data_IF_241346627639
#
_entry.id   IF_241346627639
#
_cell.length_a   1.000
_cell.length_b   1.000
_cell.length_c   1.000
_cell.angle_alpha   90.00
_cell.angle_beta   90.00
_cell.angle_gamma   90.00
#
_symmetry.space_group_name_H-M   'P 1'
#
loop_
_entity.id
_entity.type
_entity.pdbx_description
1 polymer ?
#
# COMPACT_ATOMS: atom_id res chain seq x y z
N UNK A 1 -41.37 -42.04 -60.22
CA UNK A 1 -41.04 -43.02 -62.23
C UNK A 1 -40.79 -41.42 -62.63
N UNK A 2 -39.58 -41.63 -62.96
CA UNK A 2 -38.83 -40.46 -63.68
C UNK A 2 -38.75 -40.20 -65.03
N UNK A 3 -38.94 -38.69 -64.88
CA UNK A 3 -38.65 -38.42 -66.56
C UNK A 3 -37.20 -37.38 -66.29
N UNK A 4 -36.12 -37.92 -66.71
CA UNK A 4 -35.59 -37.38 -68.31
C UNK A 4 -35.36 -36.08 -68.30
N UNK A 5 -33.94 -35.77 -68.26
CA UNK A 5 -32.74 -36.29 -68.88
C UNK A 5 -32.39 -35.62 -70.57
N UNK A 6 -32.08 -34.80 -71.38
CA UNK A 6 -30.39 -34.17 -70.33
C UNK A 6 -30.28 -33.00 -71.57
N UNK A 7 -28.97 -32.18 -71.18
CA UNK A 7 -28.09 -31.24 -71.60
C UNK A 7 -28.16 -31.70 -73.52
N UNK A 8 -28.05 -30.63 -73.89
CA UNK A 8 -27.02 -30.15 -75.47
C UNK A 8 -26.75 -28.63 -75.46
N UNK A 9 -25.60 -28.92 -75.42
CA UNK A 9 -24.14 -27.51 -75.70
C UNK A 9 -24.64 -26.91 -76.86
N UNK A 10 -24.53 -25.89 -77.29
CA UNK A 10 -23.40 -24.74 -77.46
C UNK A 10 -24.03 -23.99 -78.09
N UNK A 11 -23.09 -22.69 -78.50
CA UNK A 11 -23.65 -21.33 -78.95
C UNK A 11 -23.26 -19.88 -77.97
N UNK A 12 -22.43 -19.42 -77.44
CA UNK A 12 -22.02 -17.85 -77.71
C UNK A 12 -23.21 -17.56 -77.87
N UNK A 13 -23.97 -16.31 -77.16
CA UNK A 13 -24.02 -14.78 -77.16
C UNK A 13 -23.74 -14.23 -75.58
N UNK A 14 -23.25 -13.00 -75.85
CA UNK A 14 -23.46 -12.04 -75.30
C UNK A 14 -24.01 -11.56 -73.77
N UNK A 15 -22.86 -11.64 -72.54
CA UNK A 15 -22.93 -10.53 -71.57
C UNK A 15 -21.88 -9.70 -71.32
N UNK A 16 -22.34 -8.40 -71.74
CA UNK A 16 -21.70 -7.06 -71.46
C UNK A 16 -21.11 -6.82 -70.55
N UNK A 17 -19.77 -6.91 -69.86
CA UNK A 17 -19.66 -6.55 -68.96
C UNK A 17 -19.71 -4.90 -68.73
N UNK A 18 -20.36 -4.46 -67.99
CA UNK A 18 -20.57 -2.81 -67.39
C UNK A 18 -19.34 -2.58 -66.83
N UNK A 19 -18.67 -1.86 -66.62
CA UNK A 19 -17.73 -1.56 -66.40
C UNK A 19 -18.07 -1.02 -64.48
N UNK A 20 -17.98 -1.82 -63.87
CA UNK A 20 -18.02 -1.89 -62.18
C UNK A 20 -16.72 -0.39 -62.29
N UNK A 21 -17.39 0.23 -61.39
CA UNK A 21 -16.41 1.66 -61.47
C UNK A 21 -15.82 1.42 -60.00
N UNK A 22 -14.25 0.99 -60.34
CA UNK A 22 -13.13 0.82 -59.13
C UNK A 22 -13.45 2.37 -58.79
N UNK A 23 -13.98 2.40 -57.36
CA UNK A 23 -13.74 3.72 -56.64
C UNK A 23 -11.91 3.84 -56.87
N UNK A 24 -11.58 5.40 -57.47
CA UNK A 24 -10.41 5.58 -57.43
C UNK A 24 -10.08 5.58 -56.03
N UNK A 25 -9.25 4.76 -55.44
CA UNK A 25 -8.47 4.84 -53.84
C UNK A 25 -8.05 5.95 -53.97
N UNK A 26 -8.05 7.28 -53.33
CA UNK A 26 -7.49 8.75 -53.54
C UNK A 26 -6.24 8.08 -53.21
N UNK A 27 -5.22 8.43 -54.24
CA UNK A 27 -3.40 8.72 -54.16
C UNK A 27 -2.70 9.32 -53.05
N UNK A 28 -3.12 9.32 -51.90
CA UNK A 28 -2.45 10.11 -50.61
C UNK A 28 -1.42 9.71 -50.72
N UNK A 29 -0.89 10.74 -50.36
CA UNK A 29 0.58 10.98 -50.19
C UNK A 29 0.62 11.10 -48.50
N UNK A 30 1.94 10.52 -48.02
CA UNK A 30 1.94 10.44 -46.51
C UNK A 30 3.61 11.13 -46.38
N UNK A 31 3.86 11.97 -45.44
CA UNK A 31 5.66 12.37 -45.53
C UNK A 31 5.62 11.59 -44.36
N UNK A 32 5.23 10.92 -43.07
CA UNK A 32 5.34 10.45 -41.73
C UNK A 32 5.82 8.68 -42.18
N UNK A 33 6.84 8.42 -41.86
CA UNK A 33 6.71 6.81 -41.17
C UNK A 33 5.87 6.19 -40.81
N UNK A 34 5.47 4.82 -41.66
CA UNK A 34 3.72 4.48 -41.79
C UNK A 34 3.93 3.84 -40.16
N UNK A 35 4.42 3.74 -39.23
CA UNK A 35 4.35 3.48 -38.05
C UNK A 35 4.05 4.44 -37.04
N UNK A 36 4.60 5.47 -37.23
CA UNK A 36 3.97 6.76 -36.68
C UNK A 36 2.63 7.73 -37.78
N UNK A 37 2.68 7.08 -38.71
CA UNK A 37 1.29 7.42 -39.38
C UNK A 37 0.15 7.04 -38.74
N UNK A 38 0.22 5.72 -38.75
CA UNK A 38 -0.21 4.76 -37.92
C UNK A 38 -1.17 5.09 -36.35
N UNK A 39 0.15 5.32 -35.32
CA UNK A 39 -0.04 6.12 -34.17
C UNK A 39 -0.98 7.22 -34.19
N UNK A 40 -0.92 8.35 -35.28
CA UNK A 40 -1.62 9.65 -35.53
C UNK A 40 -2.73 9.33 -35.56
N UNK A 41 -3.11 8.49 -36.36
CA UNK A 41 -4.65 8.13 -36.89
C UNK A 41 -4.92 7.64 -35.92
N UNK A 42 -4.52 6.45 -35.05
CA UNK A 42 -5.38 6.29 -33.97
C UNK A 42 -5.64 7.24 -32.93
N UNK A 43 -4.30 7.81 -32.52
CA UNK A 43 -4.68 9.28 -31.38
C UNK A 43 -5.90 10.31 -31.94
N UNK A 44 -6.01 10.57 -33.57
CA UNK A 44 -6.52 11.51 -33.80
C UNK A 44 -8.29 11.05 -33.81
N UNK A 45 -8.31 9.67 -33.90
CA UNK A 45 -9.49 8.78 -33.80
C UNK A 45 -10.21 9.16 -32.21
N UNK A 46 -9.29 8.95 -31.30
CA UNK A 46 -9.62 8.91 -30.17
C UNK A 46 -10.05 10.09 -29.46
N UNK A 47 -9.43 11.18 -29.96
CA UNK A 47 -9.29 12.64 -29.84
C UNK A 47 -11.26 13.04 -30.18
N UNK A 48 -11.19 12.59 -31.01
CA UNK A 48 -13.08 13.12 -31.40
C UNK A 48 -13.15 14.10 -31.71
N UNK A 49 -12.64 14.87 -32.06
CA UNK A 49 -11.92 16.75 -31.94
C UNK A 49 -12.11 17.25 -33.31
N UNK A 50 -12.61 18.14 -34.27
CA UNK A 50 -11.61 18.55 -34.96
C UNK A 50 -10.65 19.67 -34.80
N UNK A 51 -9.66 19.65 -35.88
CA UNK A 51 -8.63 20.45 -35.36
C UNK A 51 -8.14 21.68 -35.26
N UNK A 52 -9.38 22.49 -35.72
CA UNK A 52 -9.85 23.86 -35.46
C UNK A 52 -10.19 24.09 -34.23
N UNK A 53 -11.33 23.09 -33.49
CA UNK A 53 -11.37 23.44 -32.41
C UNK A 53 -10.34 23.30 -31.51
N UNK A 54 -9.57 22.15 -31.36
CA UNK A 54 -8.06 21.59 -30.93
C UNK A 54 -6.85 22.62 -30.50
N UNK A 55 -6.94 23.24 -32.07
CA UNK A 55 -6.02 24.90 -32.09
C UNK A 55 -6.72 26.03 -31.55
N UNK A 56 -7.72 26.32 -31.35
CA UNK A 56 -8.40 27.21 -30.70
C UNK A 56 -8.68 27.11 -29.29
N UNK A 57 -8.90 25.49 -28.34
CA UNK A 57 -8.58 25.33 -27.18
C UNK A 57 -7.30 25.60 -26.87
N UNK A 58 -6.11 24.84 -27.03
CA UNK A 58 -4.52 25.38 -27.04
C UNK A 58 -4.05 26.84 -26.92
N UNK A 59 -4.58 27.22 -28.03
CA UNK A 59 -4.23 28.86 -27.56
C UNK A 59 -5.20 29.29 -26.43
N UNK A 60 -6.15 29.39 -26.52
CA UNK A 60 -6.90 29.38 -24.93
C UNK A 60 -6.85 29.41 -23.78
N UNK A 61 -6.04 28.04 -24.03
CA UNK A 61 -5.65 27.03 -22.81
C UNK A 61 -6.83 26.65 -22.20
N UNK A 62 -7.67 26.41 -22.93
CA UNK A 62 -9.31 25.82 -21.91
C UNK A 62 -9.49 24.64 -21.65
N UNK A 63 -9.26 23.67 -20.33
CA UNK A 63 -9.40 22.18 -20.21
C UNK A 63 -10.79 22.14 -20.27
N UNK A 64 -11.82 22.96 -20.35
CA UNK A 64 -12.92 22.67 -20.59
C UNK A 64 -13.49 21.58 -21.63
N UNK A 65 -12.99 22.39 -23.00
CA UNK A 65 -13.10 21.98 -24.22
C UNK A 65 -12.03 21.29 -24.96
N UNK A 66 -10.50 21.02 -23.93
CA UNK A 66 -9.60 19.89 -23.96
C UNK A 66 -9.66 19.46 -22.88
N UNK A 67 -9.92 18.47 -23.21
CA UNK A 67 -9.76 17.55 -21.82
C UNK A 67 -8.44 16.97 -21.66
N UNK A 68 -7.71 17.00 -20.41
CA UNK A 68 -6.55 16.52 -19.65
C UNK A 68 -5.61 14.98 -20.59
N UNK A 69 -6.64 14.04 -20.31
CA UNK A 69 -6.60 13.04 -21.47
C UNK A 69 -6.11 13.43 -23.09
N UNK A 70 -6.82 14.49 -23.27
CA UNK A 70 -6.60 14.44 -24.71
C UNK A 70 -5.45 15.84 -25.17
N UNK A 71 -4.71 16.37 -24.04
CA UNK A 71 -3.79 17.32 -23.58
C UNK A 71 -2.91 16.15 -23.83
N UNK A 72 -2.59 15.34 -23.01
CA UNK A 72 -1.71 14.05 -22.61
C UNK A 72 -1.38 13.47 -24.30
N UNK A 73 -2.58 12.71 -24.94
CA UNK A 73 -2.74 12.67 -26.17
C UNK A 73 -1.83 13.59 -27.40
N UNK A 74 -2.11 14.67 -27.27
CA UNK A 74 -1.92 15.84 -27.89
C UNK A 74 -0.04 15.92 -27.73
N UNK A 75 0.78 16.01 -26.72
CA UNK A 75 2.09 15.87 -26.34
C UNK A 75 2.55 14.71 -26.89
N UNK A 76 2.17 13.80 -27.46
CA UNK A 76 2.42 12.54 -27.73
C UNK A 76 2.25 12.46 -29.31
N UNK A 77 1.64 13.99 -29.94
CA UNK A 77 1.27 13.64 -31.26
C UNK A 77 2.53 14.99 -32.00
N UNK A 78 2.38 15.77 -31.16
CA UNK A 78 3.02 17.40 -31.16
C UNK A 78 4.54 16.58 -32.21
N UNK A 79 4.66 17.42 -33.69
CA UNK A 79 5.26 17.01 -34.96
C UNK A 79 6.72 17.20 -33.83
N UNK A 80 7.66 16.34 -34.64
CA UNK A 80 9.07 16.92 -34.65
C UNK A 80 9.62 17.64 -35.52
N UNK A 81 10.98 18.56 -34.94
CA UNK A 81 11.15 19.19 -35.82
C UNK A 81 11.86 18.96 -37.56
N UNK A 82 12.26 17.54 -37.37
CA UNK A 82 12.07 17.05 -38.73
C UNK A 82 10.98 16.80 -39.36
N UNK A 83 9.36 16.45 -38.68
CA UNK A 83 8.76 16.78 -39.91
C UNK A 83 8.19 18.17 -40.44
N UNK A 84 8.42 19.01 -38.96
CA UNK A 84 7.91 20.09 -39.02
C UNK A 84 8.51 21.04 -40.57
N UNK A 85 10.25 20.56 -40.71
CA UNK A 85 10.73 20.96 -41.41
C UNK A 85 10.28 20.33 -42.81
N UNK A 86 9.84 18.75 -42.98
CA UNK A 86 9.28 18.19 -44.20
C UNK A 86 8.41 19.35 -44.78
N UNK A 87 7.30 18.84 -43.75
CA UNK A 87 6.30 20.39 -44.15
C UNK A 87 5.94 21.46 -44.67
N UNK A 88 7.37 21.83 -44.41
CA UNK A 88 7.80 23.04 -44.63
C UNK A 88 8.21 23.01 -46.05
N UNK A 89 9.23 21.80 -46.48
CA UNK A 89 9.99 21.97 -47.45
C UNK A 89 8.89 21.49 -48.65
N UNK A 90 7.52 20.60 -48.56
CA UNK A 90 6.54 20.60 -49.13
C UNK A 90 5.49 21.78 -49.74
N UNK A 91 5.69 22.55 -48.85
CA UNK A 91 5.09 24.10 -49.34
C UNK A 91 5.84 24.58 -49.81
N UNK A 92 7.28 24.53 -49.94
CA UNK A 92 8.60 25.45 -50.72
C UNK A 92 8.30 25.13 -51.98
N UNK A 93 8.08 23.99 -52.05
CA UNK A 93 8.43 23.53 -53.54
C UNK A 93 7.46 23.22 -54.35
N UNK A 94 6.28 23.75 -53.97
CA UNK A 94 4.86 24.29 -54.29
C UNK A 94 4.15 22.72 -54.39
N UNK A 95 4.25 21.86 -53.77
CA UNK A 95 3.27 20.76 -54.01
C UNK A 95 1.81 20.51 -53.88
N UNK A 96 1.57 19.76 -54.03
CA UNK A 96 -0.76 19.80 -53.96
C UNK A 96 -0.52 19.16 -52.37
N UNK A 97 -0.91 20.07 -51.34
CA UNK A 97 -1.60 20.22 -50.12
C UNK A 97 -2.52 18.98 -50.15
N UNK A 98 -2.89 19.04 -50.73
CA UNK A 98 -4.68 18.43 -51.06
C UNK A 98 -4.40 16.55 -51.08
N UNK A 99 -3.55 16.33 -51.64
CA UNK A 99 -2.73 15.22 -51.66
C UNK A 99 -2.17 14.04 -50.45
N UNK A 100 -2.08 15.25 -49.39
CA UNK A 100 -1.30 14.78 -48.09
C UNK A 100 -2.16 13.86 -47.74
N UNK A 101 -2.03 12.91 -46.78
CA UNK A 101 -3.04 12.35 -45.92
C UNK A 101 -3.71 13.53 -44.49
N UNK A 102 -4.71 12.97 -44.19
CA UNK A 102 -5.47 13.75 -42.66
C UNK A 102 -4.59 13.74 -41.48
N UNK A 103 -3.51 12.96 -41.48
CA UNK A 103 -2.76 12.83 -40.74
C UNK A 103 -1.50 14.00 -40.74
N UNK A 104 -1.12 13.91 -41.69
CA UNK A 104 -0.07 14.98 -42.48
C UNK A 104 -0.91 16.02 -42.00
N UNK A 105 -2.16 16.10 -42.65
CA UNK A 105 -2.86 18.01 -42.70
C UNK A 105 -3.05 18.19 -41.40
N UNK A 106 -3.18 17.01 -40.29
CA UNK A 106 -3.28 17.41 -38.57
C UNK A 106 -2.43 17.77 -38.30
N UNK A 107 -0.80 16.83 -38.71
CA UNK A 107 0.00 17.52 -37.93
C UNK A 107 0.39 18.93 -38.41
N UNK A 108 0.68 18.95 -39.55
CA UNK A 108 1.30 20.75 -40.41
C UNK A 108 0.22 21.81 -39.51
N UNK A 109 -1.09 21.57 -39.82
CA UNK A 109 -1.66 22.37 -38.57
C UNK A 109 -1.35 22.83 -37.50
N UNK A 110 -1.24 21.43 -36.60
CA UNK A 110 -0.79 21.65 -35.63
C UNK A 110 0.95 21.95 -35.36
N UNK A 111 1.32 22.02 -36.29
CA UNK A 111 2.82 22.51 -35.98
C UNK A 111 3.09 24.01 -36.54
N UNK A 112 1.70 24.36 -37.07
CA UNK A 112 1.45 26.15 -37.35
C UNK A 112 1.21 26.58 -35.35
N UNK A 113 1.00 26.16 -34.53
CA UNK A 113 0.39 26.50 -33.25
C UNK A 113 2.06 26.93 -32.38
N UNK A 114 2.23 28.02 -32.54
CA UNK A 114 3.27 28.53 -31.95
C UNK A 114 3.39 28.30 -30.54
N UNK A 115 4.54 27.72 -29.71
CA UNK A 115 5.09 27.58 -28.83
C UNK A 115 4.10 25.93 -28.03
N UNK A 116 3.49 25.36 -29.23
CA UNK A 116 2.70 24.75 -28.89
C UNK A 116 2.87 23.37 -27.56
N UNK A 117 4.30 23.05 -27.79
CA UNK A 117 4.41 22.10 -26.32
C UNK A 117 4.77 22.68 -25.39
N UNK A 118 4.96 24.21 -24.89
CA UNK A 118 4.68 25.26 -23.95
C UNK A 118 3.54 24.39 -23.53
N UNK A 119 2.50 25.25 -24.47
CA UNK A 119 1.00 25.23 -24.04
C UNK A 119 0.57 23.94 -23.55
N UNK A 120 0.98 22.66 -24.12
CA UNK A 120 0.46 21.93 -23.67
C UNK A 120 1.00 21.38 -22.41
N UNK A 121 2.24 21.41 -22.12
CA UNK A 121 2.71 21.54 -20.78
C UNK A 121 2.19 21.99 -19.72
N UNK A 122 1.74 23.51 -19.73
CA UNK A 122 0.98 24.44 -19.10
C UNK A 122 -0.28 24.11 -18.58
N UNK A 123 -0.97 23.40 -19.80
CA UNK A 123 -2.17 22.82 -19.54
C UNK A 123 -2.32 21.41 -19.04
N UNK A 124 -1.35 20.62 -18.93
CA UNK A 124 -1.10 19.51 -18.38
C UNK A 124 -0.99 19.94 -16.64
N UNK A 125 -0.28 20.85 -16.71
CA UNK A 125 0.45 21.57 -15.44
C UNK A 125 -0.67 21.66 -14.49
N UNK A 126 -1.68 22.76 -15.45
CA UNK A 126 -2.95 23.55 -14.39
C UNK A 126 -4.02 22.26 -14.36
N UNK A 127 -4.44 21.24 -15.02
CA UNK A 127 -4.98 20.43 -15.00
C UNK A 127 -4.68 19.49 -13.94
N UNK A 128 -3.60 18.94 -13.72
CA UNK A 128 -2.94 18.32 -12.66
C UNK A 128 -2.68 18.61 -11.31
N UNK A 129 -2.22 20.32 -10.95
CA UNK A 129 -1.86 20.53 -10.14
C UNK A 129 -2.39 20.31 -8.57
N UNK A 130 -4.13 20.26 -8.97
CA UNK A 130 -4.45 20.24 -7.28
C UNK A 130 -4.74 18.78 -7.14
N UNK A 131 -4.81 17.98 -7.83
CA UNK A 131 -4.61 16.40 -7.27
C UNK A 131 -3.03 16.09 -6.76
N UNK A 132 -2.30 16.82 -7.32
CA UNK A 132 -0.84 16.81 -6.70
C UNK A 132 -0.69 17.28 -5.48
N UNK A 133 -1.24 18.34 -5.66
CA UNK A 133 -1.30 19.27 -4.00
C UNK A 133 -2.29 18.49 -3.06
N UNK A 134 -3.34 17.19 -3.00
CA UNK A 134 -4.12 16.32 -2.84
C UNK A 134 -2.92 15.17 -2.31
N UNK A 135 -2.74 14.63 -3.65
CA UNK A 135 -1.50 13.34 -2.75
C UNK A 135 -0.71 13.67 -2.10
N UNK A 136 -0.02 14.73 -2.30
CA UNK A 136 1.43 15.01 -1.53
C UNK A 136 0.91 15.22 -0.25
N UNK A 137 0.04 16.14 0.43
CA UNK A 137 -0.15 16.98 1.55
C UNK A 137 -0.38 15.96 2.41
N UNK A 138 -1.18 14.67 2.31
CA UNK A 138 -1.25 13.90 3.23
C UNK A 138 -0.18 12.96 3.76
N UNK A 139 1.05 13.29 2.73
CA UNK A 139 2.15 12.13 2.79
C UNK A 139 2.89 13.28 4.13
N UNK A 140 3.50 14.44 3.60
CA UNK A 140 3.92 15.41 4.64
C UNK A 140 3.25 15.06 5.95
N UNK A 141 2.25 15.22 6.23
CA UNK A 141 1.27 15.63 7.28
C UNK A 141 1.56 14.01 8.22
N UNK A 142 1.94 13.20 7.47
CA UNK A 142 2.01 11.60 8.31
C UNK A 142 3.62 11.45 8.78
N UNK A 143 4.40 12.31 7.96
CA UNK A 143 5.74 12.09 8.61
C UNK A 143 6.22 12.76 9.67
N UNK A 144 5.61 14.75 9.47
CA UNK A 144 5.22 15.27 10.73
C UNK A 144 5.31 14.82 11.56
N UNK A 145 3.33 14.41 11.63
CA UNK A 145 2.82 13.49 13.27
C UNK A 145 3.56 12.24 13.51
N UNK A 146 4.34 11.17 12.66
CA UNK A 146 4.98 10.15 12.98
C UNK A 146 6.18 10.68 13.82
N UNK A 147 6.66 11.46 13.43
CA UNK A 147 8.41 12.27 13.80
C UNK A 147 8.11 12.82 15.45
N UNK A 148 6.93 13.54 15.18
CA UNK A 148 6.80 14.15 16.47
C UNK A 148 6.23 13.47 17.87
N UNK A 149 5.34 12.43 17.03
CA UNK A 149 4.76 11.48 18.12
C UNK A 149 6.09 10.58 18.45
N UNK A 150 6.11 9.83 17.76
CA UNK A 150 7.52 9.14 18.33
C UNK A 150 8.62 10.06 18.89
N UNK A 151 9.09 10.83 18.41
CA UNK A 151 10.29 11.80 19.14
C UNK A 151 9.59 11.95 20.86
N UNK A 152 8.44 12.43 20.62
CA UNK A 152 7.37 12.66 21.96
C UNK A 152 7.18 11.04 23.04
N UNK A 153 6.82 10.43 22.33
CA UNK A 153 6.70 9.17 23.33
C UNK A 153 7.35 9.04 24.39
N UNK A 154 6.48 9.50 25.43
CA UNK A 154 7.05 8.86 26.82
C UNK A 154 6.96 7.01 26.81
N UNK A 155 5.91 6.47 26.97
CA UNK A 155 5.93 4.85 26.69
C UNK A 155 6.79 4.05 25.97
N UNK A 156 7.00 4.62 24.91
CA UNK A 156 8.04 4.26 23.62
C UNK A 156 9.55 4.30 24.71
N UNK A 157 10.08 5.70 25.06
CA UNK A 157 11.25 6.34 25.82
C UNK A 157 11.46 5.41 27.28
N UNK A 158 10.29 4.53 27.75
CA UNK A 158 10.22 3.85 28.81
C UNK A 158 10.41 2.47 28.43
N UNK A 159 9.98 2.00 27.49
CA UNK A 159 10.45 0.89 26.48
C UNK A 159 11.43 0.41 26.22
N UNK A 160 12.27 1.52 25.70
CA UNK A 160 13.55 1.32 25.60
C UNK A 160 14.77 1.48 26.42
N UNK A 161 14.36 2.19 28.10
CA UNK A 161 14.93 2.43 29.01
C UNK A 161 15.09 0.90 29.57
N UNK A 162 13.93 -0.34 29.22
CA UNK A 162 14.24 -1.35 30.36
C UNK A 162 14.66 -2.38 28.84
N UNK A 163 15.11 -1.98 28.27
CA UNK A 163 15.13 -2.80 26.79
C UNK A 163 16.65 -2.22 27.13
N UNK A 164 17.39 -1.32 27.34
CA UNK A 164 18.52 -0.92 27.78
C UNK A 164 19.26 -1.60 28.89
N UNK A 165 18.24 -1.82 30.30
CA UNK A 165 18.79 -2.54 31.11
C UNK A 165 18.94 -3.86 31.33
N UNK A 166 18.00 -4.55 29.96
CA UNK A 166 17.99 -5.99 29.92
C UNK A 166 19.19 -6.49 28.88
N UNK A 167 19.81 -5.37 28.10
CA UNK A 167 20.48 -5.70 26.79
C UNK A 167 21.85 -5.64 28.12
N UNK A 168 22.53 -4.38 29.43
CA UNK A 168 23.37 -3.95 30.15
C UNK A 168 23.53 -5.16 30.89
N UNK A 169 22.70 -5.99 31.73
CA UNK A 169 22.40 -7.00 32.32
C UNK A 169 22.93 -8.47 31.73
N UNK A 170 22.25 -8.31 30.74
CA UNK A 170 23.41 -9.69 29.58
C UNK A 170 24.54 -9.91 29.29
N UNK A 171 25.12 -8.33 28.73
CA UNK A 171 25.94 -7.86 27.99
C UNK A 171 27.28 -7.15 29.15
N UNK A 172 26.89 -7.45 30.28
CA UNK A 172 28.13 -7.05 31.26
C UNK A 172 29.23 -7.58 31.90
N UNK A 173 29.50 -8.50 31.11
CA UNK A 173 30.54 -9.63 31.30
C UNK A 173 31.72 -9.37 30.03
N UNK A 174 30.91 -8.91 28.97
CA UNK A 174 31.67 -8.45 27.90
C UNK A 174 32.00 -7.13 27.42
N UNK A 175 31.01 -6.16 27.84
CA UNK A 175 31.11 -5.24 26.65
C UNK A 175 30.98 -3.82 27.68
N UNK A 176 30.70 -4.01 28.59
CA UNK A 176 30.89 -3.16 29.91
C UNK A 176 29.14 -2.18 29.45
N UNK A 177 29.01 -1.23 30.27
CA UNK A 177 28.26 -0.09 30.82
C UNK A 177 27.51 0.40 29.09
N UNK A 178 26.56 -0.09 28.66
CA UNK A 178 25.99 1.11 27.39
C UNK A 178 25.03 2.00 28.24
N UNK A 179 25.18 3.39 27.34
CA UNK A 179 24.53 4.31 27.76
C UNK A 179 23.09 4.38 26.37
N UNK A 180 23.27 3.98 26.05
CA UNK A 180 22.19 3.86 24.62
C UNK A 180 22.85 2.43 23.10
N UNK A 181 21.87 2.27 22.78
CA UNK A 181 21.56 1.47 21.95
C UNK A 181 21.15 1.96 20.29
N UNK A 182 21.77 1.50 18.77
CA UNK A 182 21.46 1.96 17.77
C UNK A 182 19.86 1.09 17.39
N UNK A 183 18.98 1.71 16.96
CA UNK A 183 17.62 1.28 16.26
C UNK A 183 17.44 0.06 16.12
N UNK A 184 18.48 -0.24 14.87
CA UNK A 184 18.55 -1.75 14.21
C UNK A 184 18.93 -2.53 15.17
N UNK A 185 19.16 -2.57 16.34
CA UNK A 185 19.29 -3.44 17.35
C UNK A 185 17.99 -4.55 18.12
N UNK A 186 17.18 -3.84 17.96
CA UNK A 186 15.25 -3.90 17.90
C UNK A 186 14.85 -5.42 17.50
N UNK A 187 15.52 -5.00 16.20
CA UNK A 187 15.27 -6.56 15.08
C UNK A 187 16.11 -7.99 16.02
N UNK A 188 17.27 -7.68 17.02
CA UNK A 188 18.19 -8.96 17.48
C UNK A 188 17.58 -9.15 18.53
N UNK A 189 16.31 -8.76 18.98
CA UNK A 189 15.50 -9.07 20.46
C UNK A 189 15.16 -10.55 20.15
N UNK A 190 14.45 -10.68 18.86
CA UNK A 190 13.61 -11.75 18.52
C UNK A 190 14.64 -13.25 18.16
N UNK A 191 15.99 -12.74 18.20
CA UNK A 191 17.19 -13.78 17.78
C UNK A 191 17.76 -14.42 18.93
N UNK A 192 17.49 -14.00 20.21
CA UNK A 192 17.69 -14.17 21.42
C UNK A 192 16.94 -15.24 21.99
N UNK A 193 17.29 -16.68 21.95
CA UNK A 193 16.20 -17.36 22.80
C UNK A 193 16.46 -17.80 24.07
N UNK A 194 15.43 -18.33 24.80
CA UNK A 194 15.64 -19.10 25.76
C UNK A 194 16.37 -20.31 25.28
N UNK A 195 17.06 -21.09 26.38
CA UNK A 195 17.45 -22.73 26.22
C UNK A 195 16.59 -23.85 25.69
N UNK A 196 14.89 -23.80 25.97
CA UNK A 196 14.01 -24.11 25.76
C UNK A 196 14.08 -23.91 24.10
N UNK A 197 14.08 -22.86 23.73
CA UNK A 197 13.67 -22.55 22.30
C UNK A 197 12.74 -21.78 22.16
N UNK A 198 11.88 -21.80 23.36
CA UNK A 198 10.17 -21.53 23.45
C UNK A 198 9.75 -20.71 23.26
N UNK A 199 10.41 -19.23 23.66
CA UNK A 199 10.34 -18.04 24.03
C UNK A 199 11.69 -17.55 23.54
N UNK A 200 11.79 -15.81 23.05
CA UNK A 200 12.88 -15.20 22.56
C UNK A 200 12.93 -13.78 23.64
N UNK A 201 13.96 -13.54 24.13
CA UNK A 201 14.05 -11.62 24.65
C UNK A 201 13.07 -11.18 24.71
N UNK A 202 12.72 -10.83 23.55
CA UNK A 202 11.34 -9.66 24.13
C UNK A 202 10.02 -10.63 24.16
N UNK A 203 10.28 -11.63 23.97
CA UNK A 203 9.14 -12.55 25.03
C UNK A 203 9.42 -12.06 26.33
N UNK A 204 10.28 -12.30 26.86
CA UNK A 204 10.88 -12.07 28.17
C UNK A 204 10.34 -10.65 28.72
N UNK A 205 11.26 -9.76 28.19
CA UNK A 205 10.79 -7.99 28.32
C UNK A 205 9.65 -8.05 28.17
N UNK A 206 8.45 -8.48 27.66
CA UNK A 206 7.10 -8.43 27.09
C UNK A 206 6.28 -8.49 28.44
N UNK A 207 6.81 -9.70 28.81
CA UNK A 207 6.35 -10.25 29.87
C UNK A 207 6.64 -9.82 31.30
N UNK A 208 7.56 -9.31 31.49
CA UNK A 208 7.78 -8.15 32.69
C UNK A 208 7.06 -7.24 32.80
N UNK A 209 7.29 -6.61 31.22
CA UNK A 209 6.52 -5.19 31.25
C UNK A 209 5.37 -5.11 31.66
N UNK A 210 4.08 -6.40 31.13
CA UNK A 210 2.76 -6.32 31.70
C UNK A 210 2.60 -6.85 33.24
N UNK A 211 3.53 -7.48 33.86
CA UNK A 211 3.70 -7.32 35.00
C UNK A 211 4.33 -6.25 36.01
N UNK A 212 5.38 -5.59 34.98
CA UNK A 212 5.43 -4.59 36.33
C UNK A 212 5.06 -3.19 36.05
N UNK A 213 5.00 -2.71 34.84
CA UNK A 213 4.69 -1.31 33.75
C UNK A 213 3.55 -1.55 33.25
N UNK A 214 2.47 -2.11 33.37
CA UNK A 214 1.27 -2.39 32.69
C UNK A 214 0.87 -1.41 31.75
N UNK A 215 1.14 0.13 32.38
CA UNK A 215 0.84 1.14 31.61
C UNK A 215 1.86 1.28 30.03
N UNK A 216 2.56 0.37 29.82
CA UNK A 216 3.76 0.43 28.98
C UNK A 216 3.35 -0.87 27.55
N UNK A 217 2.14 -1.40 28.20
CA UNK A 217 1.64 -2.49 27.04
C UNK A 217 1.12 -1.89 26.09
N UNK A 218 0.54 -1.13 25.56
CA UNK A 218 -0.01 -0.28 24.97
C UNK A 218 1.01 0.81 24.51
N UNK A 219 2.23 1.38 24.11
CA UNK A 219 3.30 2.24 23.75
C UNK A 219 3.28 2.63 22.46
N UNK A 220 2.69 1.59 21.84
CA UNK A 220 2.04 1.91 20.41
C UNK A 220 1.04 2.62 20.12
N UNK A 221 0.15 3.20 20.72
CA UNK A 221 -0.91 4.02 20.81
C UNK A 221 -0.55 5.04 20.65
N UNK A 222 0.76 5.61 21.27
CA UNK A 222 1.17 6.74 21.04
C UNK A 222 1.88 7.21 19.67
N UNK A 223 2.31 6.09 18.93
CA UNK A 223 3.16 6.02 17.70
C UNK A 223 1.56 6.31 16.43
N UNK A 224 1.19 7.70 16.21
CA UNK A 224 0.42 7.58 15.58
C UNK A 224 1.12 8.27 14.37
N UNK A 225 0.34 7.36 12.90
CA UNK A 225 0.65 7.35 11.92
C UNK A 225 2.34 6.76 10.88
N UNK A 226 2.77 6.07 11.86
CA UNK A 226 3.91 5.27 11.99
C UNK A 226 4.14 4.49 10.63
N UNK A 227 2.73 3.56 10.40
CA UNK A 227 2.63 3.00 9.02
C UNK A 227 2.30 3.55 7.96
N UNK A 228 1.91 4.37 7.89
CA UNK A 228 1.98 5.44 6.88
C UNK A 228 3.05 6.53 6.65
N UNK A 229 3.70 6.40 7.50
CA UNK A 229 5.42 7.76 6.95
C UNK A 229 6.36 6.18 6.76
N UNK A 230 5.89 5.33 6.98
CA UNK A 230 6.33 4.23 6.88
C UNK A 230 6.33 3.99 5.22
N UNK A 231 5.68 4.23 4.45
CA UNK A 231 5.46 4.25 2.65
C UNK A 231 5.66 5.39 2.50
N UNK A 232 6.00 6.14 2.83
CA UNK A 232 6.26 7.97 2.21
C UNK A 232 8.01 7.51 2.42
N UNK A 233 8.50 8.20 0.82
CA UNK A 233 10.03 8.68 0.38
C UNK A 233 9.36 10.50 0.36
N UNK A 234 10.23 10.75 1.59
CA UNK A 234 10.47 12.63 1.72
C UNK A 234 11.79 12.99 0.39
N UNK A 235 12.36 12.01 0.01
CA UNK A 235 13.27 12.48 -1.78
C UNK A 235 11.87 12.43 -2.89
N UNK A 236 11.10 11.86 -2.92
CA UNK A 236 10.25 11.85 -3.94
C UNK A 236 9.59 13.29 -3.99
N UNK A 237 8.86 13.39 -2.14
CA UNK A 237 8.00 14.90 -1.99
C UNK A 237 8.90 15.56 -2.47
N UNK A 238 10.43 16.02 -2.19
CA UNK A 238 11.36 16.92 -2.39
C UNK A 238 11.13 17.30 -3.97
N UNK A 239 11.34 16.25 -4.64
CA UNK A 239 10.96 16.06 -6.33
C UNK A 239 10.14 16.54 -6.90
N UNK A 240 8.69 15.97 -6.22
CA UNK A 240 7.44 16.49 -6.61
C UNK A 240 7.22 17.69 -6.49
N UNK A 241 7.36 18.40 -4.91
CA UNK A 241 7.63 19.69 -4.80
C UNK A 241 8.25 20.24 -6.25
N UNK A 242 9.19 20.39 -5.67
CA UNK A 242 10.48 21.13 -7.15
C UNK A 242 9.70 21.34 -7.83
N UNK A 243 9.26 20.17 -9.06
CA UNK A 243 8.65 20.34 -10.19
C UNK A 243 7.58 20.65 -10.70
N UNK A 244 6.45 20.61 -8.90
CA UNK A 244 5.15 22.10 -9.54
C UNK A 244 5.95 23.49 -8.83
N UNK A 245 6.88 23.43 -8.33
CA UNK A 245 7.34 25.00 -8.45
C UNK A 245 7.81 25.00 -10.04
N UNK A 246 8.57 24.65 -10.54
CA UNK A 246 8.84 24.89 -11.68
C UNK A 246 7.93 24.75 -12.77
N UNK A 247 6.87 24.34 -12.36
CA UNK A 247 5.56 23.72 -13.60
C UNK A 247 4.81 25.47 -13.35
N UNK A 248 4.58 26.09 -11.97
CA UNK A 248 4.36 27.43 -11.60
C UNK A 248 5.04 28.45 -12.15
N UNK A 249 6.59 28.35 -12.22
CA UNK A 249 7.51 29.19 -13.29
C UNK A 249 7.21 29.57 -14.73
N UNK A 250 6.90 28.43 -14.88
CA UNK A 250 6.59 28.02 -16.67
C UNK A 250 4.85 28.75 -16.67
N UNK A 251 3.80 29.08 -15.73
CA UNK A 251 2.79 29.26 -15.94
C UNK A 251 2.86 31.01 -15.94
N UNK A 252 3.94 31.74 -14.78
CA UNK A 252 4.17 32.95 -14.43
C UNK A 252 4.53 33.36 -15.48
N UNK A 253 5.44 32.47 -16.34
CA UNK A 253 6.69 33.21 -17.51
C UNK A 253 5.58 33.41 -18.90
N UNK A 254 4.85 32.17 -19.01
CA UNK A 254 3.34 32.52 -20.62
C UNK A 254 2.48 33.46 -19.81
N UNK A 255 1.88 33.58 -18.59
CA UNK A 255 1.47 34.85 -17.97
C UNK A 255 1.75 36.08 -18.94
N UNK A 256 3.00 36.45 -18.11
CA UNK A 256 4.14 37.09 -18.35
C UNK A 256 3.86 37.96 -20.40
N UNK A 257 4.55 36.78 -20.67
CA UNK A 257 4.28 36.67 -22.62
C UNK A 257 3.31 37.43 -23.02
N UNK A 258 2.14 36.51 -22.45
CA UNK A 258 1.23 37.02 -23.11
C UNK A 258 0.25 38.32 -22.78
N UNK A 259 0.64 39.38 -21.47
CA UNK A 259 0.56 40.82 -21.74
C UNK A 259 -0.58 40.56 -20.89
N UNK A 260 -1.11 41.71 -20.14
CA UNK A 260 -2.58 42.47 -19.20
C UNK A 260 -3.17 42.19 -20.22
N UNK A 261 -3.66 41.77 -21.14
CA UNK A 261 -4.72 41.22 -22.01
C UNK A 261 -5.68 41.08 -21.45
N UNK A 262 -7.53 41.32 -21.68
CA UNK A 262 -8.38 40.87 -21.10
C UNK A 262 -8.52 39.12 -21.41
N UNK A 263 -8.14 38.50 -22.14
CA UNK A 263 -8.10 37.54 -22.81
C UNK A 263 -7.41 35.93 -21.36
N UNK A 264 -6.78 36.57 -21.20
CA UNK A 264 -6.01 35.56 -20.34
C UNK A 264 -6.46 35.11 -18.41
N UNK A 265 -7.78 35.11 -18.72
CA UNK A 265 -8.39 34.51 -17.24
C UNK A 265 -8.57 33.36 -16.62
N UNK A 266 -7.99 32.57 -17.55
CA UNK A 266 -7.29 31.34 -17.34
C UNK A 266 -6.62 30.91 -16.13
N UNK A 267 -5.02 31.79 -16.92
CA UNK A 267 -4.13 31.86 -15.93
C UNK A 267 -3.74 32.63 -14.83
N UNK A 268 -4.52 33.85 -15.10
CA UNK A 268 -4.78 34.96 -13.78
C UNK A 268 -5.60 33.81 -12.56
N UNK A 269 -6.61 33.27 -13.14
CA UNK A 269 -7.85 32.75 -12.25
C UNK A 269 -6.61 31.33 -10.98
N UNK A 270 -6.16 30.77 -11.86
CA UNK A 270 -5.22 30.11 -12.23
C UNK A 270 -3.96 30.61 -10.54
N UNK A 271 -3.40 30.94 -11.23
CA UNK A 271 -2.43 31.76 -10.11
C UNK A 271 -2.82 31.85 -8.94
N UNK A 272 -4.00 33.08 -9.12
CA UNK A 272 -4.38 33.64 -7.41
C UNK A 272 -4.86 32.32 -6.53
N UNK A 273 -5.20 31.32 -7.28
CA UNK A 273 -6.07 29.98 -6.45
C UNK A 273 -4.98 29.36 -6.21
N UNK A 274 -3.79 28.96 -6.71
CA UNK A 274 -3.17 28.02 -6.56
C UNK A 274 -1.42 28.35 -6.21
N UNK A 275 -1.16 29.53 -6.02
CA UNK A 275 0.38 29.92 -5.75
C UNK A 275 0.49 30.10 -4.04
N UNK A 276 -0.32 30.54 -3.23
CA UNK A 276 -0.77 30.31 -1.55
C UNK A 276 -0.64 28.76 -1.26
N UNK A 277 -1.36 27.96 -2.15
CA UNK A 277 -1.54 26.24 -1.85
C UNK A 277 0.20 26.24 -2.26
N UNK A 278 0.67 26.49 -3.18
CA UNK A 278 1.88 25.95 -3.25
C UNK A 278 3.28 26.13 -2.32
N UNK A 279 2.55 27.47 -2.31
CA UNK A 279 4.24 28.13 -0.57
C UNK A 279 4.16 27.58 0.43
N UNK A 280 2.51 27.08 0.84
CA UNK A 280 2.24 26.28 2.17
C UNK A 280 2.64 24.67 2.04
N UNK A 281 2.20 24.07 0.78
CA UNK A 281 3.03 22.52 0.52
C UNK A 281 4.42 22.86 0.86
N UNK A 282 5.34 23.91 0.35
CA UNK A 282 6.47 23.65 0.50
C UNK A 282 7.07 24.26 1.78
N UNK A 283 6.38 24.78 2.09
CA UNK A 283 6.92 24.96 3.68
C UNK A 283 6.31 24.07 4.68
N UNK A 284 5.36 22.98 4.18
CA UNK A 284 5.30 21.91 5.13
C UNK A 284 5.95 20.74 5.15
N UNK A 285 6.72 20.65 3.44
CA UNK A 285 7.34 19.84 3.15
C UNK A 285 8.61 19.95 3.84
N UNK A 286 9.40 21.10 3.70
CA UNK A 286 10.65 21.55 5.03
C UNK A 286 10.21 21.39 6.16
N UNK A 287 9.09 21.40 6.95
CA UNK A 287 8.70 21.01 8.05
C UNK A 287 9.13 19.59 8.16
N UNK A 288 8.44 18.40 7.03
CA UNK A 288 8.61 17.42 7.21
C UNK A 288 9.90 16.94 8.07
N UNK A 289 10.63 17.65 6.40
CA UNK A 289 12.27 16.88 6.74
C UNK A 289 13.06 17.58 8.19
N UNK A 290 12.41 18.86 8.25
CA UNK A 290 12.98 19.21 9.68
C UNK A 290 12.78 18.40 10.85
N UNK A 291 11.56 18.19 11.23
CA UNK A 291 11.07 17.28 11.94
C UNK A 291 10.98 15.90 12.06
N UNK A 292 11.29 15.30 10.08
CA UNK A 292 12.53 13.82 10.75
C UNK A 292 13.63 13.90 11.02
N UNK A 293 14.26 14.74 10.66
CA UNK A 293 15.49 15.05 11.24
C UNK A 293 16.12 15.00 12.40
N UNK A 294 15.43 15.58 13.30
CA UNK A 294 15.08 15.96 14.70
C UNK A 294 14.88 14.78 15.25
N UNK A 295 14.02 13.99 14.73
CA UNK A 295 13.70 13.11 15.06
C UNK A 295 14.63 11.51 15.31
N UNK A 296 15.30 11.38 13.72
CA UNK A 296 16.54 10.61 13.51
C UNK A 296 17.48 10.40 14.59
N UNK A 297 17.80 12.29 14.61
CA UNK A 297 18.72 12.34 15.70
C UNK A 297 18.86 12.60 17.32
N UNK A 298 17.68 12.27 17.72
CA UNK A 298 17.13 12.33 18.95
C UNK A 298 17.18 10.44 19.40
N UNK A 299 16.90 9.53 18.56
CA UNK A 299 17.27 8.02 18.62
C UNK A 299 19.16 7.79 18.02
N UNK A 300 19.46 9.44 18.21
CA UNK A 300 21.03 9.02 17.82
C UNK A 300 21.38 8.35 16.01
N UNK A 301 20.66 8.00 15.21
CA UNK A 301 20.48 8.18 14.07
C UNK A 301 20.75 8.99 13.25
N UNK A 302 21.99 8.62 11.88
CA UNK A 302 22.20 9.61 10.46
C UNK A 302 21.24 10.28 9.99
N UNK A 303 20.75 11.40 9.62
CA UNK A 303 19.76 11.80 8.99
C UNK A 303 20.10 11.79 7.68
N UNK A 304 21.35 11.33 7.82
CA UNK A 304 22.17 11.04 5.97
C UNK A 304 22.19 9.75 5.49
N UNK A 305 21.64 9.02 6.82
CA UNK A 305 21.92 7.60 6.44
C UNK A 305 20.53 6.54 6.47
N UNK A 306 19.46 7.62 6.75
CA UNK A 306 18.11 7.10 7.88
C UNK A 306 16.93 7.90 6.49
N UNK A 307 16.64 6.77 5.60
CA UNK A 307 15.32 7.26 4.50
C UNK A 307 13.95 7.17 5.94
N UNK A 308 13.05 8.20 6.17
CA UNK A 308 11.77 8.02 6.07
C UNK A 308 10.92 6.68 6.48
N UNK A 309 11.02 6.21 5.24
CA UNK A 309 10.32 4.62 5.14
C UNK A 309 11.38 3.72 5.89
N UNK A 310 12.54 3.96 5.55
CA UNK A 310 13.33 2.67 6.54
C UNK A 310 13.11 2.58 8.03
N UNK A 311 13.27 3.86 8.62
CA UNK A 311 13.15 4.10 10.52
C UNK A 311 12.11 4.24 10.29
N UNK A 312 10.51 4.76 9.66
CA UNK A 312 9.63 4.39 10.23
C UNK A 312 9.29 2.64 10.64
N UNK A 313 9.49 2.48 9.40
CA UNK A 313 9.17 0.73 9.05
C UNK A 313 9.85 -0.53 10.30
N UNK A 314 11.42 0.47 10.56
CA UNK A 314 11.99 -0.40 11.69
C UNK A 314 11.19 -0.48 12.97
N UNK A 315 10.49 0.90 13.09
CA UNK A 315 9.53 1.05 14.45
C UNK A 315 8.06 0.60 14.47
N UNK A 316 7.39 0.12 13.46
CA UNK A 316 6.28 -0.41 12.26
C UNK A 316 6.46 -1.87 12.89
N UNK A 317 8.07 -2.56 12.22
CA UNK A 317 8.21 -4.14 12.90
C UNK A 317 8.30 -4.44 14.40
N UNK A 318 8.97 -3.42 14.84
CA UNK A 318 9.13 -3.35 16.36
C UNK A 318 7.60 -3.46 16.96
N UNK A 319 7.20 -2.40 17.00
CA UNK A 319 5.80 -2.55 17.33
C UNK A 319 4.74 -3.99 17.22
N UNK A 320 4.92 -4.70 15.93
CA UNK A 320 3.79 -5.52 15.48
C UNK A 320 4.78 -7.09 16.14
N UNK A 321 6.06 -6.90 16.37
CA UNK A 321 6.79 -7.48 16.83
C UNK A 321 6.02 -8.16 18.78
N UNK A 322 6.34 -6.78 19.22
CA UNK A 322 5.76 -6.56 20.37
C UNK A 322 4.63 -6.78 20.52
N UNK A 323 3.48 -6.11 20.05
CA UNK A 323 1.86 -7.01 20.30
C UNK A 323 1.94 -8.87 19.99
N UNK A 324 2.72 -9.70 19.01
CA UNK A 324 2.64 -10.66 18.81
C UNK A 324 3.48 -11.24 19.88
N UNK A 325 4.60 -11.29 20.51
CA UNK A 325 5.00 -11.08 21.48
C UNK A 325 3.89 -11.13 23.00
N UNK A 326 3.40 -10.58 22.92
CA UNK A 326 2.21 -10.15 24.43
C UNK A 326 1.17 -10.99 23.91
N UNK A 327 0.41 -11.56 23.25
CA UNK A 327 -0.24 -12.31 22.37
C UNK A 327 -0.13 -13.70 22.70
N UNK A 328 1.40 -13.86 22.22
CA UNK A 328 1.63 -15.45 22.48
C UNK A 328 1.88 -15.87 23.96
N UNK A 329 2.10 -14.86 25.01
CA UNK A 329 2.83 -14.71 26.14
C UNK A 329 1.48 -15.10 27.10
N UNK A 330 0.21 -14.32 26.61
CA UNK A 330 -0.67 -14.21 27.17
C UNK A 330 -1.48 -16.03 26.66
N UNK A 331 -1.02 -16.27 25.64
CA UNK A 331 -1.46 -17.49 25.15
C UNK A 331 -1.38 -18.37 25.59
N UNK A 332 -0.19 -18.66 25.98
CA UNK A 332 1.12 -19.40 26.93
C UNK A 332 0.43 -19.52 28.37
N UNK A 333 0.04 -18.26 28.73
CA UNK A 333 -0.01 -18.40 30.27
C UNK A 333 -1.61 -19.13 30.65
N UNK A 334 -3.06 -18.98 29.33
CA UNK A 334 -3.78 -19.78 29.88
C UNK A 334 -4.12 -21.17 29.23
N UNK A 335 -3.01 -21.34 28.28
CA UNK A 335 -2.46 -22.94 27.87
C UNK A 335 -1.92 -23.58 29.46
N UNK A 336 -1.05 -22.62 30.34
CA UNK A 336 -0.46 -23.23 31.44
C UNK A 336 -1.53 -23.34 32.60
N UNK A 337 -2.87 -22.35 32.53
CA UNK A 337 -3.34 -22.49 33.93
C UNK A 337 -4.73 -23.33 34.09
N UNK A 338 -5.24 -23.68 32.16
CA UNK A 338 -5.93 -24.77 31.75
C UNK A 338 -5.40 -26.14 32.19
N UNK A 339 -4.23 -26.29 31.81
CA UNK A 339 -3.58 -27.23 32.05
C UNK A 339 -3.09 -28.05 33.66
N UNK A 340 -2.62 -26.71 34.48
CA UNK A 340 -3.11 -26.97 35.95
C UNK A 340 -4.20 -27.08 36.39
N UNK A 341 -5.00 -26.55 35.79
CA UNK A 341 -6.59 -26.75 36.46
C UNK A 341 -6.86 -27.92 36.38
N UNK A 342 -6.40 -28.88 34.88
CA UNK A 342 -7.02 -30.24 34.73
C UNK A 342 -6.37 -31.22 35.43
N UNK A 343 -4.75 -30.59 35.74
CA UNK A 343 -4.24 -31.71 36.70
C UNK A 343 -4.20 -32.18 38.04
N UNK A 344 -4.88 -30.71 38.79
CA UNK A 344 -5.57 -30.83 39.76
C UNK A 344 -6.87 -31.23 39.76
N UNK A 345 -8.00 -31.21 38.97
CA UNK A 345 -8.97 -31.79 38.96
C UNK A 345 -8.74 -33.23 38.58
N UNK A 346 -8.04 -33.53 37.72
CA UNK A 346 -8.00 -35.17 37.92
C UNK A 346 -6.58 -35.97 39.14
N UNK A 347 -6.38 -35.18 39.87
CA UNK A 347 -6.24 -35.67 41.17
C UNK A 347 -7.33 -35.75 42.02
N UNK A 348 -7.78 -34.95 42.04
CA UNK A 348 -9.00 -34.46 43.18
C UNK A 348 -10.26 -35.93 42.49
N UNK A 349 -10.24 -36.44 41.30
CA UNK A 349 -10.84 -37.20 41.00
C UNK A 349 -10.38 -38.47 41.78
N UNK A 350 -8.74 -38.74 41.55
CA UNK A 350 -8.68 -39.81 41.94
C UNK A 350 -8.56 -39.77 43.55
N UNK A 351 -8.42 -38.46 44.57
CA UNK A 351 -8.41 -39.22 45.64
C UNK A 351 -10.05 -39.14 46.08
N UNK A 352 -11.35 -38.70 45.22
CA UNK A 352 -12.01 -39.19 45.75
C UNK A 352 -12.38 -40.52 45.47
N UNK A 353 -12.13 -40.95 44.56
CA UNK A 353 -12.17 -41.81 43.69
C UNK A 353 -11.82 -43.37 44.79
N UNK A 354 -10.73 -43.17 45.38
CA UNK A 354 -10.19 -43.71 46.59
C UNK A 354 -10.81 -43.85 47.60
N UNK A 355 -11.25 -42.81 48.28
CA UNK A 355 -12.23 -42.63 49.17
C UNK A 355 -13.35 -43.48 49.50
N UNK A 356 -13.75 -43.48 48.01
CA UNK A 356 -15.45 -44.24 47.96
C UNK A 356 -15.14 -45.80 47.86
N UNK A 357 -13.67 -46.07 47.47
CA UNK A 357 -13.47 -47.84 47.52
C UNK A 357 -13.03 -48.14 48.60
N UNK A 358 -12.18 -47.04 49.41
CA UNK A 358 -12.80 -47.19 51.41
C UNK A 358 -13.23 -47.18 52.34
N UNK A 359 -14.20 -46.53 51.55
CA UNK A 359 -15.65 -46.84 51.97
C UNK A 359 -16.54 -47.79 51.81
N UNK A 360 -16.43 -48.08 50.47
CA UNK A 360 -16.96 -49.12 49.75
C UNK A 360 -16.54 -50.33 50.55
N UNK A 361 -15.11 -50.86 51.09
CA UNK A 361 -14.47 -51.73 51.50
C UNK A 361 -14.97 -51.46 53.23
N UNK A 362 -15.37 -50.70 53.83
CA UNK A 362 -15.44 -50.83 55.15
C UNK A 362 -17.62 -51.35 55.10
N UNK A 363 -18.31 -50.50 54.34
CA UNK A 363 -19.76 -50.84 54.18
C UNK A 363 -19.61 -52.90 53.53
N UNK A 364 -18.74 -53.51 52.99
CA UNK A 364 -18.68 -54.57 52.55
C UNK A 364 -17.98 -55.90 54.04
N UNK A 365 -17.24 -54.96 55.05
CA UNK A 365 -16.89 -55.54 55.80
C UNK A 365 -17.90 -55.54 56.78
N UNK A 366 -18.78 -54.40 56.91
CA UNK A 366 -20.01 -54.79 58.17
C UNK A 366 -21.26 -55.10 57.53
N UNK A 367 -21.29 -55.79 56.50
CA UNK A 367 -22.62 -56.23 56.03
C UNK A 367 -21.85 -57.84 56.03
N UNK A 368 -20.59 -58.31 55.81
CA UNK A 368 -19.79 -59.55 56.15
C UNK A 368 -20.03 -59.74 57.84
N UNK A 369 -19.93 -58.84 58.52
CA UNK A 369 -20.17 -59.00 60.10
C UNK A 369 -21.16 -59.40 60.36
N UNK A 370 -22.18 -58.55 60.12
CA UNK A 370 -23.73 -58.87 60.16
C UNK A 370 -24.18 -60.00 59.56
N UNK A 371 -24.17 -60.80 58.42
CA UNK A 371 -23.77 -62.13 57.96
C UNK A 371 -23.17 -63.07 58.75
N UNK A 372 -22.31 -63.09 59.04
CA UNK A 372 -21.68 -63.88 60.36
C UNK A 372 -22.52 -63.76 61.71
N UNK A 373 -22.78 -62.99 62.23
CA UNK A 373 -23.86 -62.96 63.16
C UNK A 373 -25.14 -63.53 63.02
N UNK A 374 -25.57 -63.56 61.80
CA UNK A 374 -26.36 -64.12 61.91
C UNK A 374 -26.08 -65.67 61.42
N UNK A 375 -24.82 -66.05 60.75
CA UNK A 375 -24.36 -67.60 61.20
C UNK A 375 -23.81 -67.90 62.21
N UNK A 376 -23.61 -67.08 63.00
CA UNK A 376 -23.60 -67.85 64.67
C UNK A 376 -24.73 -67.95 65.25
N UNK A 377 -25.68 -67.38 65.14
CA UNK A 377 -27.07 -67.32 65.97
C UNK A 377 -27.71 -68.24 65.15
N UNK A 378 -27.65 -68.50 63.87
CA UNK A 378 -28.35 -69.87 63.28
C UNK A 378 -27.30 -71.16 63.83
N UNK A 379 -26.18 -70.91 63.89
CA UNK A 379 -25.40 -72.64 64.34
C UNK A 379 -25.45 -72.59 65.86
N UNK A 380 -25.60 -71.50 66.66
CA UNK A 380 -26.23 -71.85 67.87
C UNK A 380 -27.91 -72.51 68.36
N UNK A 381 -28.48 -72.06 67.43
CA UNK A 381 -29.67 -72.88 67.31
C UNK A 381 -29.79 -74.23 66.39
N UNK A 382 -29.22 -74.49 66.04
CA UNK A 382 -29.00 -75.94 65.44
C UNK A 382 -27.94 -76.55 66.51
N UNK A 383 -26.85 -76.24 67.05
CA UNK A 383 -26.63 -76.73 68.08
C UNK A 383 -27.30 -77.00 69.78
N UNK A 384 -28.17 -76.25 69.79
CA UNK A 384 -29.34 -76.13 70.60
C UNK A 384 -30.26 -77.43 70.25
N UNK A 385 -30.79 -77.38 68.76
CA UNK A 385 -31.45 -78.09 68.21
C UNK A 385 -30.75 -80.11 68.08
N UNK A 386 -29.58 -79.81 68.23
CA UNK A 386 -28.96 -81.02 67.98
C UNK A 386 -28.69 -81.88 69.90
N UNK A 387 -28.59 -80.73 70.70
CA UNK A 387 -28.67 -81.36 72.30
C UNK A 387 -29.79 -81.96 72.34
N UNK A 388 -30.96 -81.79 71.84
CA UNK A 388 -32.15 -82.27 71.82
C UNK A 388 -32.15 -84.10 71.35
N UNK A 389 -31.68 -84.23 70.59
CA UNK A 389 -31.95 -85.41 70.20
C UNK A 389 -31.12 -86.60 70.31
N UNK A 390 -30.07 -86.38 71.51
CA UNK A 390 -28.67 -87.20 72.43
C UNK A 390 -29.74 -87.21 73.65
N UNK A 391 -31.05 -86.99 74.28
CA UNK A 391 -31.66 -87.47 75.37
C UNK A 391 -32.82 -88.69 75.12
#
# INVERSE_FOLDING_TARGET
MSGHVANGSNEIDGLQSFPSKRFKKSENVSLLEHTRLRNIAISRRKMEMPIEKVITAVNALDLKVLSLENVELLQRMVPTDQETKSYREYIIEKKNVNLLTEEDKFLMQLGKVERISTKLSIMNYIGNFFDNIHLITPQIHAVISAASTVKCSKKLRAVLEIILAFGNYLNSSKRGPAYGFKLQSLDTLLDTKSTDKRMCLLHYIVATIRLKFPELINFESELMYIDKAATVSLENITTDVHELEKGMDQVRKEFELRGKEKHNTVLRDFLNNSEEKLRRLRSDSRAAGEAFRECVEFFGESPRQSDANTFFSLLVRFARAFKAADLENEQRRRLEAAAADAFNTSEEVIKRNKLNQKMQQVYDFFKCLRTYDTWQYHSFQCYKHLSYFYS
#
